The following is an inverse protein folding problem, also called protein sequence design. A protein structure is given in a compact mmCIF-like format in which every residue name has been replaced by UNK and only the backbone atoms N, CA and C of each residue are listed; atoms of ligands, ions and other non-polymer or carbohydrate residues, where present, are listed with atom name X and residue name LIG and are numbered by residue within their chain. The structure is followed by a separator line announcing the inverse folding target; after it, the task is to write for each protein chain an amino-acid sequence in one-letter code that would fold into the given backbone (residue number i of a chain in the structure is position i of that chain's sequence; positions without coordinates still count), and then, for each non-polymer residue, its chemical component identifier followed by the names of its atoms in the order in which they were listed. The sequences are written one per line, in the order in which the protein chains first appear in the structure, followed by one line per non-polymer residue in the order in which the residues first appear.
data_IF_824311585040
#
_entry.id   IF_824311585040
#
_cell.length_a   1.000
_cell.length_b   1.000
_cell.length_c   1.000
_cell.angle_alpha   90.00
_cell.angle_beta   90.00
_cell.angle_gamma   90.00
#
_symmetry.space_group_name_H-M   'P 1'
#
loop_
_entity.id
_entity.type
_entity.pdbx_description
1 polymer ?
#
# COMPACT_ATOMS: atom_id res chain seq x y z
N UNK A 1 1.45 -22.09 -0.96
CA UNK A 1 2.07 -20.69 0.05
C UNK A 1 1.87 -19.95 -1.49
N UNK A 2 0.61 -19.81 -1.80
CA UNK A 2 0.49 -18.84 -3.20
C UNK A 2 0.22 -17.61 -3.02
N UNK A 3 1.57 -16.77 -2.64
CA UNK A 3 1.59 -15.45 -2.08
C UNK A 3 1.13 -14.99 -3.88
N UNK A 4 -0.17 -14.60 -4.11
CA UNK A 4 -0.62 -13.47 -5.45
C UNK A 4 -0.73 -12.39 -4.72
N UNK A 5 0.25 -11.72 -5.92
CA UNK A 5 0.54 -10.48 -5.23
C UNK A 5 -0.83 -9.95 -6.81
N UNK A 6 -1.41 -8.76 -6.31
CA UNK A 6 -2.16 -8.34 -7.10
C UNK A 6 -1.89 -6.63 -7.23
N UNK A 7 -1.61 -6.57 -8.52
CA UNK A 7 -1.02 -5.19 -9.21
C UNK A 7 -2.19 -4.87 -9.94
N UNK A 8 -2.21 -3.81 -9.90
CA UNK A 8 -3.12 -2.47 -10.16
C UNK A 8 -2.26 -1.39 -11.26
N UNK A 9 -2.36 -1.92 -12.56
CA UNK A 9 -1.64 -0.66 -13.46
C UNK A 9 -2.80 0.60 -13.84
N UNK A 10 -2.26 2.05 -13.01
CA UNK A 10 -2.84 3.14 -13.35
C UNK A 10 -2.62 3.92 -14.85
N UNK A 11 -2.68 3.59 -15.67
CA UNK A 11 -2.67 4.52 -16.92
C UNK A 11 -1.48 4.42 -17.43
N UNK A 12 -1.09 5.79 -18.37
CA UNK A 12 0.27 6.26 -19.02
C UNK A 12 1.18 7.01 -17.90
N UNK A 13 2.14 6.68 -17.94
CA UNK A 13 3.43 7.07 -17.06
C UNK A 13 3.24 8.90 -17.29
N UNK A 14 3.19 9.91 -16.29
CA UNK A 14 2.72 10.84 -16.43
C UNK A 14 1.51 11.86 -16.72
N UNK A 15 1.15 11.16 -16.73
CA UNK A 15 -1.11 11.43 -16.67
C UNK A 15 -1.83 11.05 -15.19
N UNK A 16 -1.27 9.91 -14.85
CA UNK A 16 -2.04 9.13 -13.58
C UNK A 16 -1.12 9.58 -12.36
N UNK A 17 -1.79 10.17 -11.92
CA UNK A 17 -1.43 11.03 -10.12
C UNK A 17 -1.80 9.93 -9.66
N UNK A 18 -0.88 8.51 -9.35
CA UNK A 18 -1.60 7.91 -8.20
C UNK A 18 -2.35 8.45 -6.90
N UNK A 19 -2.05 9.51 -6.30
CA UNK A 19 -2.88 9.54 -5.28
C UNK A 19 -4.40 10.64 -5.78
N UNK A 20 -4.34 10.92 -6.86
CA UNK A 20 -5.74 11.19 -7.65
C UNK A 20 -6.32 10.25 -7.55
N UNK A 21 -5.41 8.76 -8.65
CA UNK A 21 -6.21 7.52 -8.67
C UNK A 21 -7.20 7.46 -7.66
N UNK A 22 -6.34 7.73 -6.10
CA UNK A 22 -6.35 6.69 -4.77
C UNK A 22 -7.82 7.63 -4.29
N UNK A 23 -8.13 8.97 -4.55
CA UNK A 23 -8.27 9.44 -4.11
C UNK A 23 -10.50 9.47 -4.62
N UNK A 24 -10.37 8.95 -6.19
CA UNK A 24 -11.01 8.94 -7.38
C UNK A 24 -11.56 8.08 -7.46
N UNK A 25 -10.93 6.97 -6.64
CA UNK A 25 -11.63 5.36 -6.12
C UNK A 25 -12.45 5.13 -5.70
N UNK A 26 -12.79 4.31 -5.12
CA UNK A 26 -13.68 3.63 -4.07
C UNK A 26 -12.48 3.11 -3.14
N UNK A 27 -11.53 3.12 -3.23
CA UNK A 27 -10.64 2.48 -2.51
C UNK A 27 -10.69 2.63 -0.72
N UNK A 28 -10.98 4.23 -0.68
CA UNK A 28 -10.53 4.67 1.05
C UNK A 28 -11.81 4.10 1.28
N UNK A 29 -13.35 4.12 0.72
CA UNK A 29 -14.61 4.33 1.12
C UNK A 29 -14.79 2.66 1.25
N UNK A 30 -14.17 1.93 0.63
CA UNK A 30 -14.13 0.25 0.84
C UNK A 30 -13.15 -0.27 2.03
N UNK A 31 -11.93 0.49 2.12
CA UNK A 31 -11.65 0.00 3.23
C UNK A 31 -11.68 0.42 4.53
N UNK A 32 -12.78 1.76 4.52
CA UNK A 32 -12.97 2.40 5.57
C UNK A 32 -14.63 1.32 6.14
N UNK A 33 -15.73 1.14 5.13
CA UNK A 33 -16.45 -0.12 5.52
C UNK A 33 -16.14 -1.40 5.56
N UNK A 34 -14.60 -1.72 5.87
CA UNK A 34 -14.59 -3.28 5.58
C UNK A 34 -14.32 -4.29 4.49
N UNK A 35 -15.08 -3.53 3.57
CA UNK A 35 -15.42 -4.44 2.60
C UNK A 35 -13.94 -4.91 2.02
N UNK A 36 -13.17 -4.53 1.97
CA UNK A 36 -11.32 -4.82 1.21
C UNK A 36 -10.66 -4.81 2.38
N UNK A 37 -9.66 -5.53 1.78
CA UNK A 37 -8.56 -5.86 3.25
C UNK A 37 -8.88 -6.28 4.42
N UNK A 38 -9.60 -7.71 3.97
CA UNK A 38 -10.06 -8.73 4.74
C UNK A 38 -9.25 -10.05 4.79
N UNK A 39 -7.87 -9.73 4.59
CA UNK A 39 -7.64 -11.19 4.38
C UNK A 39 -6.51 -11.96 6.11
N UNK A 40 -5.99 -12.94 5.67
CA UNK A 40 -5.79 -13.28 7.13
C UNK A 40 -4.16 -12.18 7.49
N UNK A 41 -4.47 -12.20 9.40
CA UNK A 41 -3.44 -11.73 9.90
C UNK A 41 -2.35 -12.43 10.06
N UNK A 42 -1.15 -12.16 9.31
CA UNK A 42 -0.17 -12.69 9.28
C UNK A 42 0.77 -12.52 10.57
N UNK A 43 1.43 -13.25 11.44
CA UNK A 43 1.65 -13.48 12.87
C UNK A 43 3.30 -13.16 12.45
N UNK A 44 4.38 -11.99 12.08
CA UNK A 44 6.06 -12.29 11.92
C UNK A 44 6.43 -11.96 13.59
N UNK A 45 7.14 -13.06 13.53
CA UNK A 45 8.22 -13.03 14.61
C UNK A 45 7.27 -13.34 15.85
N UNK A 46 6.22 -13.76 16.03
CA UNK A 46 5.26 -13.78 17.29
C UNK A 46 4.62 -12.61 17.60
N UNK A 47 5.17 -11.28 17.78
CA UNK A 47 4.63 -10.30 18.22
C UNK A 47 4.19 -9.44 17.26
N UNK A 48 4.08 -9.50 15.64
CA UNK A 48 3.96 -8.46 14.51
C UNK A 48 2.37 -8.94 14.01
N UNK A 49 1.28 -8.15 14.08
CA UNK A 49 0.46 -8.89 13.77
C UNK A 49 0.08 -8.03 11.85
N UNK A 50 0.33 -8.75 11.11
CA UNK A 50 0.43 -8.04 9.69
C UNK A 50 -0.41 -8.09 9.19
N UNK A 51 -1.70 -7.50 8.81
CA UNK A 51 -2.90 -7.20 7.58
C UNK A 51 -2.40 -6.77 6.78
N UNK A 52 -3.11 -7.44 6.11
CA UNK A 52 -3.33 -6.86 4.52
C UNK A 52 -2.90 -5.45 4.05
N UNK A 53 -2.08 -5.20 3.20
CA UNK A 53 -1.70 -3.38 3.13
C UNK A 53 -1.62 -3.40 1.64
N UNK A 54 -1.35 -2.26 1.11
CA UNK A 54 -0.84 -1.44 -0.14
C UNK A 54 0.80 -0.73 0.16
N UNK A 55 1.49 -1.36 -0.66
CA UNK A 55 2.67 -0.74 -1.07
C UNK A 55 2.63 0.77 -2.02
N UNK A 56 2.64 1.98 -1.19
CA UNK A 56 2.04 3.09 -1.72
C UNK A 56 3.85 3.69 -2.19
N UNK A 57 3.96 4.28 -3.16
CA UNK A 57 5.08 5.47 -3.33
C UNK A 57 5.30 6.18 -2.08
N UNK A 58 6.57 7.10 -2.49
CA UNK A 58 7.09 7.74 -1.07
C UNK A 58 6.10 9.12 -1.17
N UNK A 59 5.52 9.39 -2.05
CA UNK A 59 4.70 10.62 -1.87
C UNK A 59 3.64 10.33 -1.00
N UNK A 60 3.34 9.43 -0.76
CA UNK A 60 2.07 9.01 0.20
C UNK A 60 2.25 8.91 2.17
N UNK A 61 1.29 9.33 2.49
CA UNK A 61 1.42 9.66 3.86
C UNK A 61 1.59 7.88 4.59
N UNK A 62 1.75 7.51 5.42
CA UNK A 62 1.43 5.99 6.29
C UNK A 62 0.36 5.97 6.81
N UNK A 63 -0.41 5.02 6.05
CA UNK A 63 -1.36 4.43 6.94
C UNK A 63 -1.58 3.40 6.92
N UNK A 64 -2.72 2.81 8.15
CA UNK A 64 -2.33 1.19 8.73
C UNK A 64 -2.72 0.54 7.14
N UNK A 65 -3.34 0.79 5.98
CA UNK A 65 -3.86 0.09 5.44
C UNK A 65 -2.30 0.54 3.80
N UNK A 66 -1.67 1.45 4.40
CA UNK A 66 -0.87 1.99 3.21
C UNK A 66 0.42 2.36 3.80
N UNK A 67 1.54 1.11 3.44
CA UNK A 67 2.90 1.30 3.41
C UNK A 67 3.78 1.84 2.68
N UNK A 68 4.52 2.69 2.90
CA UNK A 68 5.69 3.42 2.21
C UNK A 68 7.20 2.67 2.20
N UNK A 69 7.57 1.41 1.15
CA UNK A 69 9.08 0.63 2.03
C UNK A 69 9.89 1.66 1.84
N UNK A 70 9.72 2.69 0.69
CA UNK A 70 11.04 3.62 0.59
C UNK A 70 11.10 4.85 1.45
N UNK A 71 11.31 5.20 2.46
CA UNK A 71 11.96 6.46 3.29
C UNK A 71 13.06 6.97 1.89
N UNK A 72 12.43 8.13 1.60
CA UNK A 72 13.52 8.86 0.54
C UNK A 72 14.52 9.40 1.95
N UNK A 73 15.09 8.77 2.57
CA UNK A 73 16.51 9.56 3.47
C UNK A 73 17.12 10.31 2.08
N UNK A 74 17.02 11.45 2.42
CA UNK A 74 17.94 12.07 1.35
C UNK A 74 19.45 11.64 1.53
N UNK A 75 19.73 11.36 2.41
CA UNK A 75 21.35 10.78 2.68
C UNK A 75 21.56 9.35 3.00
N UNK A 76 20.75 8.16 2.44
CA UNK A 76 21.06 6.74 2.75
C UNK A 76 21.47 6.58 1.01
N UNK A 77 22.55 6.80 1.12
CA UNK A 77 23.80 6.26 -0.05
C UNK A 77 23.52 5.02 0.41
N UNK A 78 23.04 4.15 -1.21
CA UNK A 78 23.22 2.65 -1.08
C UNK A 78 24.13 1.74 -0.82
N UNK A 79 24.25 1.11 0.61
CA UNK A 79 25.28 0.17 1.19
C UNK A 79 24.73 -0.71 0.67
#
# INVERSE_FOLDING_TARGET
MDGAFQDFSCGMPGFAHDRRVLRRSKFLEKVGVKEIMQGPIVNINGDFQLCPYVLGDAGYTLEPFLMVPYNINPNSTLA
#
